data_IF_064683761081
#
_entry.id   IF_064683761081
#
_cell.length_a   1.000
_cell.length_b   1.000
_cell.length_c   1.000
_cell.angle_alpha   90.00
_cell.angle_beta   90.00
_cell.angle_gamma   90.00
#
_symmetry.space_group_name_H-M   'P 1'
#
loop_
_entity.id
_entity.type
_entity.pdbx_description
1 polymer ?
#
# COMPACT_ATOMS: atom_id res chain seq x y z
N UNK A 1 -22.96 -4.69 3.54
CA UNK A 1 -22.34 -5.53 2.93
C UNK A 1 -22.12 -5.12 1.81
N UNK A 2 -20.80 -4.23 1.68
CA UNK A 2 -20.32 -3.49 0.19
C UNK A 2 -19.74 -4.89 -0.51
N UNK A 3 -20.17 -4.78 -1.76
CA UNK A 3 -19.93 -6.37 -3.13
C UNK A 3 -18.33 -5.57 -3.35
N UNK A 4 -17.72 -4.49 -3.54
CA UNK A 4 -16.83 -3.78 -4.02
C UNK A 4 -15.72 -4.39 -3.07
N UNK A 5 -16.17 -4.53 -1.43
CA UNK A 5 -15.19 -4.97 -0.41
C UNK A 5 -14.63 -6.68 -0.49
N UNK A 6 -16.06 -7.19 -0.88
CA UNK A 6 -15.47 -8.60 -1.14
C UNK A 6 -15.05 -8.71 -2.41
N UNK A 7 -15.48 -8.29 -3.41
CA UNK A 7 -14.29 -8.42 -4.65
C UNK A 7 -13.17 -8.07 -4.47
N UNK A 8 -12.51 -7.07 -3.45
CA UNK A 8 -11.07 -6.95 -3.46
C UNK A 8 -10.24 -7.95 -1.91
N UNK A 9 -11.09 -8.76 -1.16
CA UNK A 9 -10.97 -9.25 -0.73
C UNK A 9 -10.60 -11.04 -1.67
N UNK A 10 -11.27 -11.36 -2.54
CA UNK A 10 -11.73 -12.54 -2.86
C UNK A 10 -10.51 -12.24 -3.47
N UNK A 11 -9.98 -10.77 -4.54
CA UNK A 11 -8.91 -10.73 -5.36
C UNK A 11 -7.53 -10.62 -4.21
N UNK A 12 -7.55 -10.14 -3.49
CA UNK A 12 -6.45 -10.25 -2.85
C UNK A 12 -5.65 -12.03 -1.87
N UNK A 13 -6.82 -12.55 -1.87
CA UNK A 13 -6.30 -13.70 -1.56
C UNK A 13 -6.18 -14.81 -3.27
N UNK A 14 -6.77 -14.59 -4.12
CA UNK A 14 -5.88 -14.98 -5.65
C UNK A 14 -4.52 -14.62 -5.71
N UNK A 15 -4.67 -14.07 -5.32
CA UNK A 15 -2.77 -13.19 -5.57
C UNK A 15 -1.87 -14.07 -4.92
N UNK A 16 -2.48 -15.05 -3.51
CA UNK A 16 -1.26 -15.91 -2.70
C UNK A 16 -0.65 -16.55 -4.09
N UNK A 17 -1.77 -16.90 -4.80
CA UNK A 17 -1.26 -18.20 -5.53
C UNK A 17 -0.03 -17.80 -6.69
N UNK A 18 -0.11 -16.24 -7.32
CA UNK A 18 1.11 -16.51 -8.13
C UNK A 18 2.56 -15.73 -7.01
N UNK A 19 1.80 -15.18 -5.81
CA UNK A 19 2.64 -14.86 -4.86
C UNK A 19 3.63 -16.28 -4.46
N UNK A 20 3.11 -16.98 -3.83
CA UNK A 20 3.92 -18.56 -3.89
C UNK A 20 4.30 -18.88 -5.31
N UNK A 21 3.93 -18.85 -6.26
CA UNK A 21 4.96 -19.43 -7.20
C UNK A 21 6.08 -18.28 -7.52
N UNK A 22 6.24 -17.03 -7.42
CA UNK A 22 7.39 -16.34 -7.78
C UNK A 22 8.03 -16.50 -6.50
N UNK A 23 7.69 -16.60 -5.28
CA UNK A 23 8.44 -16.81 -3.96
C UNK A 23 9.85 -18.15 -4.45
N UNK A 24 8.86 -18.93 -4.82
CA UNK A 24 9.27 -20.78 -5.20
C UNK A 24 10.49 -20.56 -6.86
N UNK A 25 10.05 -19.42 -7.27
CA UNK A 25 11.24 -18.93 -8.84
C UNK A 25 12.14 -17.93 -8.41
N UNK A 26 12.15 -17.93 -7.24
CA UNK A 26 13.33 -17.07 -6.40
C UNK A 26 13.13 -15.54 -6.76
N UNK A 27 11.95 -15.01 -7.16
CA UNK A 27 11.93 -13.59 -7.94
C UNK A 27 11.44 -12.90 -6.64
N UNK A 28 12.85 -12.31 -6.04
CA UNK A 28 12.37 -11.10 -4.72
C UNK A 28 11.38 -10.30 -5.26
N UNK A 29 11.97 -9.59 -6.36
CA UNK A 29 10.98 -8.45 -6.09
C UNK A 29 9.59 -8.49 -7.35
N UNK A 30 9.44 -9.08 -7.95
CA UNK A 30 7.81 -9.73 -8.15
C UNK A 30 6.98 -10.37 -6.61
N UNK A 31 7.99 -10.94 -5.57
CA UNK A 31 7.40 -11.47 -4.49
C UNK A 31 6.46 -10.02 -3.34
N UNK A 32 7.83 -9.22 -3.58
CA UNK A 32 7.84 -8.15 -2.83
C UNK A 32 6.24 -7.04 -3.01
N UNK A 33 6.21 -6.73 -4.84
CA UNK A 33 4.93 -5.76 -5.36
C UNK A 33 3.89 -7.19 -5.29
N UNK A 34 3.62 -8.45 -5.12
CA UNK A 34 2.56 -8.74 -4.86
C UNK A 34 2.25 -8.47 -3.40
N UNK A 35 2.86 -9.31 -2.90
CA UNK A 35 2.57 -9.13 -1.16
C UNK A 35 2.05 -7.52 -1.34
N UNK A 36 2.71 -6.34 -1.41
CA UNK A 36 2.68 -4.41 -1.54
C UNK A 36 1.21 -5.03 -1.79
N UNK A 37 0.51 -5.07 -3.08
CA UNK A 37 -0.22 -5.19 -3.69
C UNK A 37 -2.03 -5.58 -2.93
N UNK A 38 -1.26 -6.87 -2.21
CA UNK A 38 -2.16 -7.79 -0.98
C UNK A 38 -2.62 -6.73 0.19
N UNK A 39 -1.73 -6.12 0.72
CA UNK A 39 -2.06 -5.29 2.03
C UNK A 39 -2.71 -4.48 1.23
N UNK A 40 -2.89 -3.64 0.18
CA UNK A 40 -3.23 -2.20 -0.62
C UNK A 40 -4.77 -2.95 -0.82
N UNK A 41 -5.10 -3.99 -1.33
CA UNK A 41 -6.17 -4.38 -1.53
C UNK A 41 -7.03 -4.76 -0.21
N UNK A 42 -7.00 -5.41 0.53
CA UNK A 42 -7.32 -5.70 2.13
C UNK A 42 -7.42 -4.08 2.49
N UNK A 43 -6.47 -3.52 2.71
CA UNK A 43 -6.86 -2.09 3.10
C UNK A 43 -8.02 -1.39 2.42
N UNK A 44 -7.93 -1.01 1.15
CA UNK A 44 -9.05 -0.93 0.43
C UNK A 44 -10.28 -1.10 0.83
N UNK A 45 -10.24 -2.52 0.48
CA UNK A 45 -11.49 -3.36 1.11
C UNK A 45 -12.27 -3.04 2.68
N UNK A 46 -11.35 -3.29 3.40
CA UNK A 46 -11.70 -2.84 4.99
C UNK A 46 -12.47 -1.29 4.61
N UNK A 47 -11.06 -0.24 4.20
CA UNK A 47 -12.25 0.90 4.23
C UNK A 47 -13.31 1.15 3.67
N UNK A 48 -13.37 0.92 2.40
CA UNK A 48 -14.43 0.95 1.40
C UNK A 48 -15.95 -0.19 2.19
N UNK A 49 -15.70 -1.15 3.25
CA UNK A 49 -16.66 -1.66 4.03
C UNK A 49 -17.24 -0.77 5.13
N UNK A 50 -16.58 -0.07 5.81
CA UNK A 50 -16.81 1.31 6.76
C UNK A 50 -16.74 2.51 6.32
N UNK A 51 -16.61 2.95 5.33
CA UNK A 51 -17.04 4.55 4.72
C UNK A 51 -18.78 4.57 4.80
N UNK A 52 -19.04 5.77 5.59
CA UNK A 52 -18.58 6.71 5.98
C UNK A 52 -18.29 6.69 7.64
N UNK A 53 -18.50 5.68 7.94
CA UNK A 53 -18.37 5.07 9.66
C UNK A 53 -17.14 4.50 10.13
N UNK A 54 -16.23 4.93 10.01
CA UNK A 54 -14.90 4.05 9.81
C UNK A 54 -14.56 4.84 11.44
N UNK A 55 -14.85 4.99 12.90
CA UNK A 55 -14.71 4.74 13.52
C UNK A 55 -15.81 4.48 14.45
N UNK A 56 -15.84 3.41 15.41
CA UNK A 56 -16.71 2.75 15.80
C UNK A 56 -16.51 2.97 17.22
N UNK A 57 -17.42 3.72 17.97
CA UNK A 57 -16.71 3.99 19.91
C UNK A 57 -17.95 3.32 20.62
N UNK A 58 -17.63 3.17 21.78
CA UNK A 58 -18.63 2.83 22.66
C UNK A 58 -19.58 3.39 22.58
N UNK A 59 -20.26 4.47 22.42
CA UNK A 59 -22.07 4.73 22.49
C UNK A 59 -22.02 5.58 21.33
N UNK A 60 -21.24 5.69 20.15
CA UNK A 60 -21.97 6.49 18.63
C UNK A 60 -20.85 6.04 17.73
N UNK A 61 -21.26 5.62 16.48
CA UNK A 61 -20.80 5.86 15.37
C UNK A 61 -20.14 6.76 14.76
N UNK A 62 -18.97 7.12 14.85
CA UNK A 62 -18.63 8.90 14.02
C UNK A 62 -18.26 8.49 12.53
N UNK A 63 -18.89 9.34 11.57
CA UNK A 63 -18.91 9.35 10.09
C UNK A 63 -17.98 10.43 9.82
N UNK A 64 -17.38 9.95 9.11
CA UNK A 64 -16.30 11.15 8.06
C UNK A 64 -16.39 12.17 7.82
N UNK A 65 -17.95 11.93 6.96
CA UNK A 65 -19.04 12.99 6.46
C UNK A 65 -19.53 14.08 7.20
N UNK A 66 -19.41 13.77 8.75
CA UNK A 66 -20.14 14.09 9.73
C UNK A 66 -19.32 15.55 10.06
N UNK A 67 -19.64 16.71 10.12
CA UNK A 67 -18.73 17.34 10.80
C UNK A 67 -17.35 17.98 9.84
N UNK A 68 -17.72 18.28 8.51
CA UNK A 68 -16.11 18.29 7.77
C UNK A 68 -15.33 19.26 8.25
N UNK A 69 -14.12 19.21 8.08
CA UNK A 69 -13.36 20.39 8.45
C UNK A 69 -13.89 21.52 7.41
N UNK A 70 -13.87 23.13 7.62
CA UNK A 70 -13.80 24.02 6.46
C UNK A 70 -13.53 23.24 4.91
N UNK A 71 -14.02 23.88 3.78
CA UNK A 71 -13.38 23.42 2.47
C UNK A 71 -11.93 23.89 2.47
N UNK A 72 -11.84 24.99 3.06
CA UNK A 72 -9.98 25.85 2.52
C UNK A 72 -9.16 24.60 3.25
N UNK A 73 -9.53 23.96 4.58
CA UNK A 73 -8.76 23.23 4.98
C UNK A 73 -8.44 21.78 4.60
N UNK A 74 -9.74 21.60 4.11
CA UNK A 74 -9.65 20.12 3.22
C UNK A 74 -8.79 20.29 1.97
N UNK A 75 -8.52 21.29 1.46
CA UNK A 75 -8.08 21.91 -0.09
C UNK A 75 -6.80 22.03 0.27
N UNK A 76 -5.96 22.56 1.69
CA UNK A 76 -5.12 22.69 1.91
C UNK A 76 -3.88 21.56 2.68
N UNK A 77 -5.13 20.46 3.04
CA UNK A 77 -4.28 18.87 3.59
C UNK A 77 -4.13 18.33 2.26
N UNK A 78 -5.61 18.16 1.26
CA UNK A 78 -5.02 17.69 0.23
C UNK A 78 -3.87 17.55 -0.69
N UNK A 79 -3.94 18.99 -0.76
CA UNK A 79 -2.38 19.49 -1.81
C UNK A 79 -1.16 19.16 -0.96
N UNK A 80 -0.87 19.61 0.30
CA UNK A 80 0.06 19.05 1.29
C UNK A 80 0.10 17.23 0.97
N UNK A 81 -0.96 16.46 1.21
CA UNK A 81 -0.63 14.90 0.75
C UNK A 81 0.32 14.69 -0.14
N UNK A 82 -0.53 15.51 -1.33
CA UNK A 82 -0.22 14.60 -2.94
C UNK A 82 1.76 15.49 -2.95
N UNK A 83 1.81 16.74 -2.38
CA UNK A 83 3.06 17.23 -2.96
C UNK A 83 3.99 16.76 -1.71
N UNK A 84 3.44 16.25 -0.19
CA UNK A 84 4.48 15.80 0.68
C UNK A 84 4.44 14.27 0.00
N UNK A 85 3.89 13.33 -0.41
CA UNK A 85 3.49 12.16 -0.52
C UNK A 85 4.82 12.40 -2.07
N UNK A 86 4.81 13.06 -2.91
CA UNK A 86 5.47 12.76 -3.93
C UNK A 86 7.04 13.53 -3.63
N UNK A 87 7.21 14.13 -2.74
CA UNK A 87 8.85 14.60 -2.13
C UNK A 87 9.04 13.06 -1.11
N UNK A 88 8.19 12.63 -0.21
CA UNK A 88 8.88 11.34 0.71
C UNK A 88 9.12 9.98 -0.19
N UNK A 89 8.10 9.52 -1.25
CA UNK A 89 8.49 8.73 -1.96
C UNK A 89 9.49 8.70 -3.10
N UNK A 90 10.25 9.48 -3.53
CA UNK A 90 11.68 9.32 -4.08
C UNK A 90 12.45 10.07 -2.82
N UNK A 91 12.37 10.26 -2.08
CA UNK A 91 13.58 10.45 -0.85
C UNK A 91 13.70 9.31 -0.21
N UNK A 92 12.05 8.14 0.08
CA UNK A 92 13.11 6.67 0.84
C UNK A 92 13.09 5.66 -0.22
N UNK A 93 13.05 6.19 -1.68
CA UNK A 93 13.40 5.29 -3.05
C UNK A 93 15.06 5.33 -2.96
N UNK A 94 15.47 7.07 -2.71
CA UNK A 94 17.34 7.26 -2.80
C UNK A 94 17.54 6.31 -1.33
N UNK A 95 16.98 6.84 -0.19
CA UNK A 95 16.98 6.15 0.96
C UNK A 95 17.77 4.55 1.50
N UNK A 96 16.86 3.78 0.55
CA UNK A 96 16.64 2.44 0.34
C UNK A 96 18.17 1.94 -0.80
N UNK A 97 17.97 2.75 -1.72
CA UNK A 97 19.51 2.53 -2.76
C UNK A 97 20.53 2.97 -1.77
N UNK A 98 20.48 3.99 -0.85
CA UNK A 98 21.79 4.32 -0.60
C UNK A 98 22.31 3.39 0.39
N UNK A 99 21.64 2.86 1.25
CA UNK A 99 21.91 1.65 1.90
C UNK A 99 21.96 0.81 1.66
N UNK A 100 21.70 0.03 0.66
CA UNK A 100 22.33 -1.18 -0.57
C UNK A 100 21.42 -1.89 0.02
N UNK A 101 19.73 -1.79 0.73
CA UNK A 101 19.23 -2.97 1.21
C UNK A 101 18.13 -3.67 0.35
N UNK A 102 18.47 -2.35 -1.12
CA UNK A 102 18.14 -3.43 -2.39
C UNK A 102 19.42 -4.15 -2.85
N UNK A 103 19.30 -5.61 -2.16
CA UNK A 103 20.57 -6.18 -2.72
C UNK A 103 20.40 -6.68 -4.08
N UNK A 104 19.30 -6.23 -5.85
CA UNK A 104 19.24 -6.52 -6.16
C UNK A 104 20.60 -6.27 -7.50
N UNK A 105 21.53 -5.68 -7.23
CA UNK A 105 22.44 -5.33 -8.02
C UNK A 105 24.43 -5.96 -7.38
N UNK A 106 23.87 -6.58 -6.39
CA UNK A 106 25.58 -7.41 -5.80
C UNK A 106 25.63 -9.28 -6.37
N UNK A 107 24.32 -9.08 -7.53
CA UNK A 107 25.00 -10.91 -7.95
C UNK A 107 25.43 -10.39 -9.44
N UNK A 108 25.82 -9.68 -9.84
CA UNK A 108 26.61 -9.21 -11.48
C UNK A 108 28.05 -8.81 -11.19
N UNK A 109 28.36 -8.54 -10.31
CA UNK A 109 29.63 -8.00 -9.63
C UNK A 109 30.34 -9.67 -9.71
N UNK A 110 29.66 -10.74 -9.11
CA UNK A 110 30.27 -12.26 -8.82
C UNK A 110 30.45 -13.19 -10.02
N UNK A 111 29.98 -12.48 -11.31
CA UNK A 111 29.72 -13.17 -12.98
C UNK A 111 31.50 -12.58 -13.71
N UNK A 112 31.58 -11.32 -13.33
CA UNK A 112 33.14 -10.85 -13.78
C UNK A 112 34.10 -11.36 -13.37
N UNK A 113 34.64 -12.07 -12.00
CA UNK A 113 35.51 -12.55 -11.32
C UNK A 113 35.83 -13.83 -10.83
N UNK A 114 35.14 -14.44 -12.03
CA UNK A 114 35.70 -16.17 -12.83
C UNK A 114 35.43 -15.74 -14.41
#
# INVERSE_FOLDING_TARGET
>A
TNPISIICIILSGILLIPLWKFIRAGRRILSRYFAGLQVVLVLFAALVAHFPYVIITSSQEISLLEDISPDSVIMVLGISLIIGGGIILPGLFHLMKSFKMIKIFDRDEQQFQK
#
